data_IF_182624946292
#
_entry.id   IF_182624946292
#
_cell.length_a   1.000
_cell.length_b   1.000
_cell.length_c   1.000
_cell.angle_alpha   90.00
_cell.angle_beta   90.00
_cell.angle_gamma   90.00
#
_symmetry.space_group_name_H-M   'P 1'
#
loop_
_entity.id
_entity.type
_entity.pdbx_description
1 polymer ?
#
# COMPACT_ATOMS: atom_id res chain seq x y z
N UNK A 1 34.93 70.38 -37.76
CA UNK A 1 35.15 69.27 -37.54
C UNK A 1 34.26 67.81 -37.92
N UNK A 2 33.11 67.89 -37.90
CA UNK A 2 31.76 66.93 -38.74
C UNK A 2 32.40 66.38 -39.47
N UNK A 3 32.65 67.10 -40.97
CA UNK A 3 32.84 66.88 -42.24
C UNK A 3 33.79 65.91 -42.45
N UNK A 4 35.15 65.76 -41.30
CA UNK A 4 36.49 65.18 -41.82
C UNK A 4 35.78 63.67 -41.20
N UNK A 5 34.78 63.90 -39.68
CA UNK A 5 34.67 62.30 -38.91
C UNK A 5 33.72 61.45 -39.82
N UNK A 6 32.88 62.35 -41.04
CA UNK A 6 32.26 61.85 -42.25
C UNK A 6 32.18 61.15 -43.31
N UNK A 7 33.88 61.52 -43.61
CA UNK A 7 34.60 61.01 -44.55
C UNK A 7 35.26 60.05 -44.48
N UNK A 8 35.63 59.96 -43.27
CA UNK A 8 36.70 58.89 -42.21
C UNK A 8 35.40 57.42 -42.36
N UNK A 9 34.39 57.63 -41.54
CA UNK A 9 33.15 56.78 -41.63
C UNK A 9 32.83 56.20 -42.96
N UNK A 10 32.55 57.09 -43.81
CA UNK A 10 32.75 56.77 -44.99
C UNK A 10 33.54 55.84 -46.06
N UNK A 11 34.75 56.30 -45.95
CA UNK A 11 35.90 55.42 -46.13
C UNK A 11 36.23 54.38 -45.58
N UNK A 12 36.14 54.33 -44.15
CA UNK A 12 35.90 52.76 -43.01
C UNK A 12 34.75 52.18 -42.98
N UNK A 13 33.58 52.18 -43.56
CA UNK A 13 31.97 51.70 -43.56
C UNK A 13 32.27 50.34 -43.61
N UNK A 14 32.69 49.43 -44.20
CA UNK A 14 32.80 48.21 -43.95
C UNK A 14 33.47 47.39 -43.01
N UNK A 15 34.20 48.05 -42.34
CA UNK A 15 35.01 47.88 -41.29
C UNK A 15 34.14 48.05 -40.04
N UNK A 16 33.37 49.44 -40.15
CA UNK A 16 32.67 49.57 -39.12
C UNK A 16 31.06 48.86 -38.94
N UNK A 17 30.78 48.48 -39.90
CA UNK A 17 29.89 46.88 -40.23
C UNK A 17 30.15 45.84 -39.72
N UNK A 18 30.94 45.28 -40.05
CA UNK A 18 31.85 43.91 -39.61
C UNK A 18 32.02 44.10 -37.87
N UNK A 19 32.71 45.11 -37.50
CA UNK A 19 33.10 45.23 -36.18
C UNK A 19 31.60 45.50 -35.15
N UNK A 20 31.00 45.95 -35.94
CA UNK A 20 29.31 46.30 -35.22
C UNK A 20 28.62 44.94 -35.31
N UNK A 21 28.67 43.95 -36.35
CA UNK A 21 28.54 42.80 -36.40
C UNK A 21 28.80 41.98 -35.47
N UNK A 22 30.09 41.70 -35.57
CA UNK A 22 30.84 40.88 -34.28
C UNK A 22 30.84 41.65 -33.09
N UNK A 23 30.81 42.60 -32.47
CA UNK A 23 30.40 42.87 -31.13
C UNK A 23 28.61 42.82 -30.87
N UNK A 24 27.98 42.83 -31.80
CA UNK A 24 26.45 42.60 -31.20
C UNK A 24 26.45 41.09 -31.57
N UNK A 25 26.90 40.52 -31.70
CA UNK A 25 26.28 39.08 -32.45
C UNK A 25 27.15 38.81 -30.62
N UNK A 26 28.45 38.60 -30.32
CA UNK A 26 28.50 38.19 -29.16
C UNK A 26 28.17 38.63 -28.10
N UNK A 27 27.37 39.69 -28.05
CA UNK A 27 27.02 40.38 -27.15
C UNK A 27 25.45 39.30 -26.98
N UNK A 28 24.56 39.26 -27.88
CA UNK A 28 23.34 38.22 -28.15
C UNK A 28 23.90 37.19 -27.84
N UNK A 29 24.75 36.64 -28.15
CA UNK A 29 25.32 35.43 -28.04
C UNK A 29 25.62 35.25 -26.36
N UNK A 30 26.21 35.86 -25.67
CA UNK A 30 26.38 35.86 -24.55
C UNK A 30 25.00 35.97 -23.67
N UNK A 31 24.25 37.01 -24.01
CA UNK A 31 23.12 36.74 -22.92
C UNK A 31 22.17 35.77 -23.51
N UNK A 32 22.11 35.21 -24.76
CA UNK A 32 21.20 33.97 -24.96
C UNK A 32 22.34 32.86 -24.06
N UNK A 33 23.30 32.37 -24.29
CA UNK A 33 23.97 31.48 -23.00
C UNK A 33 23.34 31.94 -21.73
N UNK A 34 23.36 33.34 -20.99
CA UNK A 34 23.57 33.17 -19.49
C UNK A 34 21.63 33.03 -18.87
N UNK A 35 21.12 33.42 -20.28
CA UNK A 35 19.49 32.93 -19.99
C UNK A 35 19.44 31.90 -20.27
N UNK A 36 20.18 30.55 -21.19
CA UNK A 36 19.96 29.61 -21.59
C UNK A 36 20.56 28.44 -20.06
N UNK A 37 21.60 29.17 -19.51
CA UNK A 37 21.94 28.48 -18.34
C UNK A 37 21.47 28.63 -17.12
N UNK A 38 20.69 29.62 -16.57
CA UNK A 38 19.82 30.09 -15.59
C UNK A 38 18.23 29.22 -16.11
N UNK A 39 17.80 28.71 -16.89
CA UNK A 39 16.78 28.19 -17.87
C UNK A 39 16.68 26.85 -17.21
N UNK A 40 18.42 26.33 -18.13
CA UNK A 40 18.98 24.75 -17.23
C UNK A 40 18.06 24.69 -15.56
N UNK A 41 19.00 25.49 -14.93
CA UNK A 41 19.34 25.42 -13.37
C UNK A 41 17.77 25.63 -13.01
N UNK A 42 17.01 26.76 -13.62
CA UNK A 42 15.67 26.47 -13.13
C UNK A 42 14.98 25.37 -13.16
N UNK A 43 15.05 24.85 -14.22
CA UNK A 43 14.81 23.61 -14.72
C UNK A 43 15.00 22.43 -13.65
N UNK A 44 16.52 22.14 -13.83
CA UNK A 44 16.88 21.21 -12.84
C UNK A 44 15.99 21.43 -10.97
N UNK A 45 16.39 22.48 -10.88
CA UNK A 45 16.16 22.91 -9.66
C UNK A 45 14.13 22.70 -9.20
N UNK A 46 13.72 23.04 -10.26
CA UNK A 46 12.47 22.96 -10.66
C UNK A 46 11.80 21.11 -10.24
N UNK A 47 12.68 20.53 -11.03
CA UNK A 47 12.05 18.66 -10.88
C UNK A 47 12.79 18.35 -10.11
N UNK A 48 14.10 18.53 -9.19
CA UNK A 48 14.58 18.17 -8.12
C UNK A 48 13.77 18.55 -6.67
N UNK A 49 12.76 19.78 -6.42
CA UNK A 49 12.15 19.81 -5.55
C UNK A 49 10.49 19.53 -5.47
N UNK A 50 10.14 18.87 -7.69
CA UNK A 50 9.33 18.01 -7.34
C UNK A 50 9.26 16.72 -6.78
N UNK A 51 10.51 16.22 -7.05
CA UNK A 51 10.95 14.50 -6.87
C UNK A 51 11.14 14.68 -5.20
N UNK A 52 12.09 15.79 -4.35
CA UNK A 52 12.25 15.34 -3.00
C UNK A 52 10.65 15.58 -2.98
N UNK A 53 9.53 16.18 -3.09
CA UNK A 53 8.06 16.80 -2.82
C UNK A 53 7.82 15.04 -3.01
N UNK A 54 7.63 14.46 -4.11
CA UNK A 54 6.89 13.08 -4.33
C UNK A 54 7.66 12.31 -3.05
N UNK A 55 9.16 12.00 -3.00
CA UNK A 55 9.57 11.30 -2.06
C UNK A 55 9.25 11.47 -0.66
N UNK A 56 9.14 12.54 -0.37
CA UNK A 56 8.67 13.28 1.56
C UNK A 56 7.18 12.58 1.61
N UNK A 57 6.22 12.98 0.70
CA UNK A 57 4.94 12.54 0.20
C UNK A 57 4.63 11.12 0.68
N UNK A 58 5.65 10.37 -0.16
CA UNK A 58 5.43 8.42 -0.33
C UNK A 58 5.80 8.10 1.22
N UNK A 59 7.16 8.65 1.47
CA UNK A 59 7.67 8.32 2.90
C UNK A 59 6.68 8.77 4.31
N UNK A 60 6.10 9.85 4.29
CA UNK A 60 5.01 9.65 4.69
C UNK A 60 3.97 9.28 4.67
N UNK A 61 3.37 8.89 3.71
CA UNK A 61 2.65 8.07 3.63
C UNK A 61 2.67 6.48 4.06
N UNK A 62 4.00 6.20 3.59
CA UNK A 62 4.54 4.71 4.49
C UNK A 62 4.76 4.67 5.78
N UNK A 63 4.79 6.09 6.69
CA UNK A 63 4.92 6.19 8.20
C UNK A 63 3.68 5.90 8.60
N UNK A 64 2.57 6.44 7.71
CA UNK A 64 1.14 6.39 8.11
C UNK A 64 0.63 5.01 7.99
N UNK A 65 0.90 4.49 6.79
CA UNK A 65 0.46 2.90 6.87
C UNK A 65 1.13 2.18 8.08
N UNK A 66 2.09 2.30 8.57
CA UNK A 66 3.10 1.55 9.72
C UNK A 66 2.22 1.34 10.96
N UNK A 67 1.65 2.53 11.05
CA UNK A 67 0.95 3.40 12.17
C UNK A 67 -0.22 2.94 12.01
N UNK A 68 -1.30 2.81 10.68
CA UNK A 68 -2.54 2.01 10.25
C UNK A 68 -2.64 0.72 10.68
N UNK A 69 -1.35 0.05 10.47
CA UNK A 69 -1.27 -1.45 10.60
C UNK A 69 -1.34 -1.40 11.88
N UNK A 70 -0.20 -1.00 12.75
CA UNK A 70 -0.28 -1.37 14.08
C UNK A 70 -1.52 -0.59 15.09
N UNK A 71 -2.48 -0.48 14.74
CA UNK A 71 -3.65 0.25 15.32
C UNK A 71 -4.58 -0.86 15.03
N UNK A 72 -4.69 -1.22 13.70
CA UNK A 72 -5.74 -2.46 13.49
C UNK A 72 -5.48 -3.73 13.96
N UNK A 73 -3.97 -4.36 13.88
CA UNK A 73 -3.54 -5.27 14.70
C UNK A 73 -4.46 -5.63 16.14
N UNK A 74 -4.75 -5.02 16.79
CA UNK A 74 -5.41 -5.31 18.41
C UNK A 74 -7.11 -5.59 17.65
N UNK A 75 -7.77 -4.86 17.50
CA UNK A 75 -9.26 -5.12 16.37
C UNK A 75 -8.85 -6.42 15.98
N UNK A 76 -8.26 -7.01 14.93
CA UNK A 76 -8.08 -7.80 14.26
C UNK A 76 -7.89 -9.31 14.95
N UNK A 77 -7.21 -8.74 15.92
CA UNK A 77 -6.46 -10.09 17.36
C UNK A 77 -7.68 -10.54 17.91
N UNK A 78 -8.97 -9.12 18.61
CA UNK A 78 -10.06 -9.75 19.23
C UNK A 78 -10.77 -10.40 18.01
N UNK A 79 -10.95 -10.03 17.15
CA UNK A 79 -11.88 -10.52 16.43
C UNK A 79 -11.36 -11.99 15.95
N UNK A 80 -10.16 -12.31 16.41
CA UNK A 80 -9.86 -13.89 15.62
C UNK A 80 -10.11 -14.59 17.32
N UNK A 81 -9.51 -14.53 18.22
CA UNK A 81 -9.88 -14.50 19.85
C UNK A 81 -11.11 -14.82 19.87
N UNK A 82 -12.19 -13.95 19.30
CA UNK A 82 -13.76 -13.93 19.47
C UNK A 82 -14.44 -15.20 19.18
N UNK A 83 -13.77 -15.34 18.30
CA UNK A 83 -14.53 -16.24 17.09
C UNK A 83 -13.42 -17.53 17.45
N UNK A 84 -12.48 -17.81 17.78
CA UNK A 84 -11.91 -19.00 17.83
C UNK A 84 -11.15 -18.95 19.54
N UNK A 85 -12.05 -19.00 20.15
CA UNK A 85 -11.86 -19.13 21.73
C UNK A 85 -11.31 -20.28 22.05
N UNK A 86 -10.16 -20.21 22.51
CA UNK A 86 -9.40 -21.86 22.76
C UNK A 86 -9.32 -21.35 24.21
N UNK A 87 -8.98 -20.61 25.12
CA UNK A 87 -9.13 -20.05 26.41
C UNK A 87 -10.47 -20.87 26.95
N UNK A 88 -11.82 -20.43 26.44
CA UNK A 88 -12.91 -20.93 27.22
C UNK A 88 -12.94 -22.56 27.10
N UNK A 89 -12.47 -23.38 25.82
CA UNK A 89 -12.03 -24.67 26.20
C UNK A 89 -11.05 -24.91 26.72
N UNK A 90 -10.17 -24.77 26.96
CA UNK A 90 -9.17 -24.76 28.02
C UNK A 90 -9.35 -24.43 29.89
N UNK A 91 -10.28 -23.78 29.78
CA UNK A 91 -10.75 -23.43 31.48
C UNK A 91 -11.92 -24.20 31.27
N UNK A 92 -13.20 -25.30 30.27
CA UNK A 92 -13.49 -26.00 30.67
C UNK A 92 -13.01 -27.52 30.63
N UNK A 93 -11.83 -27.63 30.50
CA UNK A 93 -10.76 -29.07 30.64
C UNK A 93 -10.28 -28.87 31.91
N UNK A 94 -10.23 -28.07 32.29
CA UNK A 94 -9.37 -27.60 34.31
C UNK A 94 -10.92 -27.72 35.22
N UNK A 95 -12.10 -27.75 34.60
CA UNK A 95 -13.41 -28.66 35.44
C UNK A 95 -13.30 -30.06 35.81
N UNK A 96 -12.67 -30.96 34.62
CA UNK A 96 -12.57 -32.27 34.93
C UNK A 96 -14.15 -32.57 34.16
N UNK A 97 -14.69 -32.22 32.93
CA UNK A 97 -15.61 -32.39 32.61
C UNK A 97 -15.43 -34.08 32.11
N UNK A 98 -17.01 -34.50 32.03
CA UNK A 98 -17.13 -36.43 31.32
C UNK A 98 -17.09 -36.11 29.98
N UNK A 99 -17.08 -35.14 29.16
CA UNK A 99 -16.84 -35.36 27.85
C UNK A 99 -15.47 -34.87 27.18
N UNK A 100 -14.62 -35.27 28.34
CA UNK A 100 -12.87 -34.54 28.06
C UNK A 100 -12.57 -34.55 26.71
N UNK A 101 -12.55 -36.10 25.87
CA UNK A 101 -12.06 -36.05 24.43
C UNK A 101 -12.55 -35.41 23.75
N UNK A 102 -13.56 -35.01 23.68
CA UNK A 102 -14.12 -34.18 22.40
C UNK A 102 -14.06 -33.14 22.67
N UNK A 103 -13.88 -32.10 24.13
CA UNK A 103 -12.92 -30.99 24.02
C UNK A 103 -11.50 -30.69 23.59
N UNK A 104 -10.74 -31.79 23.92
CA UNK A 104 -9.51 -31.96 23.40
C UNK A 104 -9.37 -31.91 21.98
N UNK A 105 -10.39 -32.49 21.40
CA UNK A 105 -10.47 -32.59 20.13
C UNK A 105 -11.24 -31.17 19.18
N UNK A 106 -11.72 -30.78 20.11
CA UNK A 106 -12.29 -29.53 18.94
C UNK A 106 -10.78 -28.25 19.75
N UNK A 107 -10.04 -28.19 20.67
CA UNK A 107 -9.33 -27.71 21.13
C UNK A 107 -8.16 -27.18 19.87
N UNK A 108 -7.55 -28.82 19.91
CA UNK A 108 -7.28 -29.31 18.50
C UNK A 108 -7.16 -28.89 17.29
N UNK A 109 -8.31 -28.34 17.04
CA UNK A 109 -9.23 -27.74 15.51
C UNK A 109 -8.72 -26.37 15.23
N UNK A 110 -9.47 -25.89 16.77
CA UNK A 110 -9.59 -24.09 17.14
C UNK A 110 -8.20 -23.76 17.59
N UNK A 111 -7.38 -24.23 17.66
CA UNK A 111 -5.91 -24.05 18.10
C UNK A 111 -5.25 -23.29 16.94
N UNK A 112 -5.64 -25.10 15.95
CA UNK A 112 -4.22 -24.83 14.64
C UNK A 112 -5.05 -23.75 13.93
N UNK A 113 -6.72 -23.89 13.39
CA UNK A 113 -7.34 -22.76 12.73
C UNK A 113 -7.21 -21.40 13.07
N UNK A 114 -6.76 -21.09 14.76
CA UNK A 114 -6.27 -20.18 15.07
C UNK A 114 -5.21 -19.48 14.78
N UNK A 115 -3.99 -20.16 14.62
CA UNK A 115 -2.91 -19.91 14.28
C UNK A 115 -2.83 -19.48 12.96
N UNK A 116 -3.43 -20.44 12.09
CA UNK A 116 -3.37 -20.42 10.51
C UNK A 116 -3.80 -18.83 9.93
N UNK A 117 -5.51 -18.35 10.82
CA UNK A 117 -6.25 -17.80 10.72
C UNK A 117 -5.05 -16.32 11.12
N UNK A 118 -4.54 -16.12 11.33
CA UNK A 118 -3.76 -15.08 12.47
C UNK A 118 -2.71 -14.67 11.32
N UNK A 119 -1.66 -15.89 10.82
CA UNK A 119 -0.96 -15.73 10.09
C UNK A 119 -1.46 -14.85 8.59
N UNK A 120 -2.41 -15.69 7.84
CA UNK A 120 -3.35 -15.19 6.63
C UNK A 120 -3.83 -13.39 7.11
N UNK A 121 -4.56 -13.90 7.97
CA UNK A 121 -5.25 -11.96 8.09
C UNK A 121 -4.32 -11.27 8.16
N UNK A 122 -3.32 -11.66 9.30
CA UNK A 122 -2.33 -10.68 9.36
C UNK A 122 -1.52 -10.08 8.12
N UNK A 123 -1.10 -10.79 6.91
CA UNK A 123 -0.35 -10.92 6.19
C UNK A 123 -1.26 -9.68 4.81
N UNK A 124 -2.74 -10.23 4.76
CA UNK A 124 -4.15 -10.03 4.31
C UNK A 124 -3.86 -8.16 4.61
N UNK A 125 -4.03 -8.03 5.91
CA UNK A 125 -4.41 -6.94 6.45
C UNK A 125 -2.86 -5.74 6.22
N UNK A 126 -1.44 -6.51 6.02
CA UNK A 126 -0.48 -5.59 5.70
C UNK A 126 -0.96 -4.90 3.98
N UNK A 127 -1.15 -6.15 3.68
CA UNK A 127 -0.91 -5.93 2.05
C UNK A 127 -2.22 -5.14 1.80
N UNK A 128 -3.41 -4.89 1.97
CA UNK A 128 -4.50 -4.21 2.17
C UNK A 128 -4.43 -2.92 2.37
N UNK A 129 -4.17 -2.57 3.50
CA UNK A 129 -3.11 -1.18 4.31
C UNK A 129 -2.34 -0.43 3.27
N UNK A 130 -1.45 -1.27 2.53
CA UNK A 130 -0.38 -0.69 1.71
C UNK A 130 -0.56 -0.17 0.18
N UNK A 131 -2.16 -0.85 0.16
CA UNK A 131 -2.58 -0.95 -1.58
C UNK A 131 -3.83 0.53 -0.80
N UNK A 132 -4.59 0.06 -0.35
CA UNK A 132 -5.35 1.53 0.14
C UNK A 132 -4.70 2.84 0.22
N UNK A 133 -3.61 2.69 1.30
CA UNK A 133 -3.30 3.94 1.37
C UNK A 133 -2.16 4.20 0.36
N UNK A 134 -1.64 3.71 -0.31
CA UNK A 134 -0.86 4.92 -1.32
C UNK A 134 -1.58 4.91 -2.59
N UNK A 135 -2.80 4.17 -2.61
CA UNK A 135 -4.05 4.52 -3.58
C UNK A 135 -4.38 6.10 -3.05
N UNK A 136 -4.98 6.40 -2.09
CA UNK A 136 -5.55 7.43 -1.53
C UNK A 136 -4.41 7.91 -1.66
N UNK A 137 -3.18 8.05 -0.88
CA UNK A 137 -2.22 8.85 -0.86
C UNK A 137 -1.48 9.62 -2.07
N UNK A 138 -1.73 8.63 -3.55
CA UNK A 138 -1.92 9.30 -4.75
C UNK A 138 -2.88 10.34 -4.98
N UNK A 139 -3.78 10.52 -4.97
CA UNK A 139 -4.95 10.95 -5.23
C UNK A 139 -4.91 11.99 -4.61
N UNK A 140 -4.08 12.18 -3.36
CA UNK A 140 -4.24 13.20 -2.50
C UNK A 140 -2.92 14.09 -2.78
N UNK A 141 -1.82 13.48 -3.26
CA UNK A 141 -0.56 13.47 -4.12
C UNK A 141 -1.05 14.73 -4.75
N UNK A 142 -1.69 14.21 -6.25
CA UNK A 142 -2.29 15.07 -7.08
C UNK A 142 -3.15 16.06 -6.85
N UNK A 143 -4.61 15.90 -5.90
CA UNK A 143 -4.96 17.08 -5.15
C UNK A 143 -4.22 18.75 -4.96
N UNK A 144 -2.98 17.59 -4.17
CA UNK A 144 -2.03 19.07 -3.84
C UNK A 144 -1.54 19.70 -4.99
N UNK A 145 -0.58 18.82 -5.71
CA UNK A 145 0.18 19.37 -7.27
C UNK A 145 0.18 19.83 -7.80
N UNK A 146 -1.24 19.53 -8.61
CA UNK A 146 -2.22 19.81 -9.62
C UNK A 146 -2.32 21.60 -9.67
N UNK A 147 -2.34 22.11 -8.09
CA UNK A 147 -2.06 23.37 -7.86
C UNK A 147 -3.83 24.07 -8.27
N UNK A 148 -4.63 24.05 -7.04
CA UNK A 148 -5.81 25.22 -7.13
C UNK A 148 -6.38 25.30 -8.15
N UNK A 149 -6.62 23.92 -9.38
CA UNK A 149 -7.12 24.57 -10.70
C UNK A 149 -8.25 23.30 -10.84
N UNK A 150 -8.48 22.36 -9.88
CA UNK A 150 -9.79 21.69 -9.39
C UNK A 150 -10.81 22.29 -8.75
N UNK A 151 -11.76 22.62 -8.94
CA UNK A 151 -12.86 23.09 -8.60
C UNK A 151 -13.57 22.18 -7.33
N UNK A 152 -13.46 20.91 -7.68
CA UNK A 152 -13.58 19.14 -7.19
C UNK A 152 -12.85 18.41 -7.08
N UNK A 153 -12.23 18.16 -5.74
CA UNK A 153 -11.03 17.36 -5.52
C UNK A 153 -11.18 15.74 -5.72
N UNK A 154 -10.27 15.50 -6.38
CA UNK A 154 -10.72 14.00 -6.71
C UNK A 154 -11.02 12.95 -5.55
N UNK A 155 -10.23 13.39 -4.08
CA UNK A 155 -10.64 12.68 -2.97
C UNK A 155 -10.80 13.35 -1.84
N UNK A 156 -12.17 13.91 -2.18
CA UNK A 156 -12.54 14.17 -0.62
C UNK A 156 -12.80 13.90 0.45
N UNK A 157 -13.07 14.56 1.44
CA UNK A 157 -13.08 13.56 2.85
C UNK A 157 -13.75 12.34 3.35
N UNK A 158 -15.20 12.55 2.52
CA UNK A 158 -16.59 11.40 2.43
C UNK A 158 -15.77 10.14 2.04
N UNK A 159 -15.28 10.53 0.52
CA UNK A 159 -14.62 9.38 -0.11
C UNK A 159 -13.69 8.44 0.35
N UNK A 160 -12.71 9.32 1.02
CA UNK A 160 -11.41 8.67 1.40
C UNK A 160 -12.13 8.15 2.95
N UNK A 161 -12.80 8.83 3.70
CA UNK A 161 -13.67 7.95 4.57
C UNK A 161 -14.03 6.55 4.03
N UNK A 162 -14.78 6.36 3.25
CA UNK A 162 -15.87 5.00 2.89
C UNK A 162 -14.68 4.59 2.30
N UNK A 163 -13.49 4.95 1.58
CA UNK A 163 -12.68 4.12 0.88
C UNK A 163 -12.15 3.79 2.03
N UNK A 164 -11.48 3.87 2.91
CA UNK A 164 -10.46 3.63 3.99
C UNK A 164 -11.82 2.35 4.77
N UNK A 165 -12.80 2.64 5.03
CA UNK A 165 -13.71 1.75 5.88
C UNK A 165 -13.84 0.37 5.34
N UNK A 166 -13.89 0.30 3.77
CA UNK A 166 -13.39 -1.29 3.47
C UNK A 166 -12.49 -1.79 4.06
N UNK A 167 -12.20 -1.76 4.76
CA UNK A 167 -10.95 -2.39 5.55
C UNK A 167 -12.30 -3.54 6.72
N UNK A 168 -12.99 -2.62 7.27
CA UNK A 168 -14.16 -3.19 8.06
C UNK A 168 -14.19 -4.75 7.25
N UNK A 169 -14.94 -4.58 6.06
CA UNK A 169 -15.02 -6.62 5.22
C UNK A 169 -13.85 -7.32 5.88
N UNK A 170 -12.80 -7.30 5.54
CA UNK A 170 -11.65 -8.13 6.16
C UNK A 170 -11.48 -8.53 7.81
N UNK A 171 -12.06 -7.44 8.64
CA UNK A 171 -11.75 -7.38 10.31
C UNK A 171 -13.64 -7.96 10.42
N UNK A 172 -14.34 -8.19 9.66
CA UNK A 172 -15.87 -8.79 9.48
C UNK A 172 -16.71 -9.95 8.73
N UNK A 173 -17.27 -10.08 7.55
CA UNK A 173 -17.83 -11.17 7.20
C UNK A 173 -16.46 -11.68 6.60
N UNK A 174 -15.70 -11.05 5.37
CA UNK A 174 -14.13 -11.60 5.06
C UNK A 174 -13.37 -12.87 5.83
N UNK A 175 -13.65 -12.16 7.50
CA UNK A 175 -12.28 -12.85 8.50
C UNK A 175 -13.53 -14.24 8.73
N UNK A 176 -14.61 -13.94 8.53
CA UNK A 176 -15.61 -14.95 9.24
C UNK A 176 -15.29 -16.20 8.07
N UNK A 177 -15.79 -15.44 7.12
CA UNK A 177 -15.64 -16.73 5.45
C UNK A 177 -13.76 -17.57 5.99
N UNK A 178 -12.81 -16.79 5.82
CA UNK A 178 -11.63 -17.29 5.82
C UNK A 178 -11.41 -18.14 7.22
N UNK A 179 -12.08 -17.72 8.37
CA UNK A 179 -12.37 -18.68 9.58
C UNK A 179 -12.12 -20.06 8.97
N UNK A 180 -13.94 -19.87 8.23
CA UNK A 180 -14.94 -21.09 8.03
C UNK A 180 -13.87 -22.06 6.94
N UNK A 181 -12.72 -21.66 6.47
CA UNK A 181 -12.62 -22.31 4.97
C UNK A 181 -11.00 -22.70 5.89
N UNK A 182 -10.45 -22.35 6.34
CA UNK A 182 -9.42 -22.73 7.72
C UNK A 182 -9.85 -23.86 8.26
N UNK A 183 -10.26 -23.76 9.06
CA UNK A 183 -11.38 -24.40 10.32
C UNK A 183 -11.31 -25.71 9.11
N UNK A 184 -12.02 -25.86 8.14
CA UNK A 184 -12.48 -26.94 6.96
C UNK A 184 -11.35 -27.38 6.47
N UNK A 185 -10.46 -26.88 6.41
CA UNK A 185 -8.98 -27.51 5.71
C UNK A 185 -8.30 -28.31 6.86
N UNK A 186 -8.34 -27.60 8.26
CA UNK A 186 -7.70 -28.31 9.17
C UNK A 186 -8.09 -29.56 9.88
N UNK A 187 -9.81 -29.43 9.89
CA UNK A 187 -10.68 -30.19 9.87
C UNK A 187 -9.98 -31.72 9.27
N UNK A 188 -9.84 -31.70 7.89
CA UNK A 188 -9.61 -32.24 6.94
C UNK A 188 -8.28 -33.10 7.10
N UNK A 189 -7.46 -32.65 7.18
CA UNK A 189 -5.83 -32.77 7.37
C UNK A 189 -5.71 -33.30 8.63
N UNK A 190 -6.18 -32.67 9.88
CA UNK A 190 -5.68 -32.96 11.29
C UNK A 190 -7.33 -33.81 12.41
N UNK A 191 -8.49 -34.07 11.66
CA UNK A 191 -9.53 -34.51 12.47
C UNK A 191 -9.03 -36.14 12.40
N UNK A 192 -8.38 -36.70 11.44
CA UNK A 192 -8.02 -37.97 12.03
C UNK A 192 -7.06 -38.61 12.72
N UNK A 193 -6.06 -37.46 12.98
CA UNK A 193 -4.79 -37.12 13.53
C UNK A 193 -4.91 -37.40 15.11
N UNK A 194 -4.56 -38.69 15.94
CA UNK A 194 -4.79 -39.13 17.23
C UNK A 194 -4.22 -37.98 18.13
N UNK A 195 -4.78 -37.21 19.06
CA UNK A 195 -4.02 -36.96 19.77
C UNK A 195 -3.04 -37.20 20.71
N UNK A 196 -2.37 -38.55 20.69
CA UNK A 196 -1.51 -39.62 21.13
C UNK A 196 -0.45 -39.59 19.74
N UNK A 197 -0.46 -38.73 18.83
CA UNK A 197 0.60 -39.46 17.77
C UNK A 197 1.47 -37.85 18.36
N UNK A 198 2.96 -38.26 17.86
CA UNK A 198 3.99 -37.72 18.06
C UNK A 198 3.68 -36.90 16.51
N UNK A 199 4.03 -35.99 16.50
CA UNK A 199 4.47 -34.98 15.14
C UNK A 199 5.99 -34.73 15.30
N UNK A 200 6.73 -34.87 14.18
CA UNK A 200 7.99 -34.22 13.93
C UNK A 200 7.92 -33.35 13.56
N UNK A 201 8.77 -31.84 13.34
CA UNK A 201 8.63 -30.67 12.61
C UNK A 201 8.58 -31.11 11.34
N UNK A 202 8.84 -31.55 10.36
CA UNK A 202 8.80 -31.97 8.92
C UNK A 202 7.20 -32.60 8.78
N UNK A 203 6.27 -33.64 9.59
CA UNK A 203 5.35 -33.84 9.38
C UNK A 203 4.39 -32.89 9.46
N UNK A 204 4.31 -31.80 10.98
CA UNK A 204 3.67 -31.00 10.99
C UNK A 204 4.10 -29.70 9.67
N UNK A 205 5.00 -29.11 9.20
CA UNK A 205 5.20 -28.76 8.18
C UNK A 205 4.26 -29.30 7.29
N UNK A 206 4.30 -30.34 6.57
CA UNK A 206 4.04 -30.99 5.88
C UNK A 206 2.29 -30.97 5.62
N UNK A 207 1.90 -31.04 7.58
CA UNK A 207 0.01 -30.92 7.03
C UNK A 207 -0.21 -29.57 7.52
N UNK A 208 1.10 -28.56 8.02
CA UNK A 208 0.70 -27.13 7.31
C UNK A 208 0.25 -26.83 5.94
N UNK A 209 1.37 -27.54 5.15
CA UNK A 209 1.55 -27.35 3.35
C UNK A 209 0.22 -27.60 2.65
N UNK A 210 -0.14 -28.99 3.22
CA UNK A 210 -1.77 -29.32 2.78
C UNK A 210 -2.73 -28.44 3.49
N UNK A 211 -2.77 -28.30 4.19
CA UNK A 211 -3.77 -27.00 4.83
C UNK A 211 -3.46 -25.45 4.15
N UNK A 212 -2.92 -25.25 4.03
CA UNK A 212 -2.43 -24.06 2.81
C UNK A 212 -2.94 -24.09 1.53
N UNK A 213 -2.30 -25.37 0.71
CA UNK A 213 -2.96 -26.00 -0.26
C UNK A 213 -4.60 -25.86 -0.80
N UNK A 214 -5.27 -26.64 0.20
CA UNK A 214 -6.16 -26.71 0.62
C UNK A 214 -6.81 -25.34 0.15
N UNK A 215 -6.56 -24.39 1.12
CA UNK A 215 -7.25 -23.07 1.59
C UNK A 215 -6.65 -22.06 -0.12
N UNK A 216 -5.67 -22.46 -0.52
CA UNK A 216 -4.98 -21.72 -1.54
C UNK A 216 -5.97 -22.21 -3.36
N UNK A 217 -6.09 -23.44 -3.12
CA UNK A 217 -6.64 -24.26 -4.34
C UNK A 217 -7.54 -23.91 -5.22
N UNK A 218 -8.68 -23.26 -4.52
CA UNK A 218 -9.32 -22.49 -5.15
C UNK A 218 -9.51 -21.55 -6.33
N UNK A 219 -9.30 -21.52 -7.68
CA UNK A 219 -8.67 -20.65 -8.57
C UNK A 219 -9.96 -20.12 -9.15
N UNK A 220 -11.48 -20.20 -9.03
CA UNK A 220 -12.37 -19.39 -9.01
C UNK A 220 -13.15 -18.87 -7.90
N UNK A 221 -12.53 -18.92 -6.48
CA UNK A 221 -12.46 -17.99 -5.15
C UNK A 221 -11.59 -17.37 -5.23
N UNK A 222 -10.77 -16.22 -5.48
CA UNK A 222 -9.49 -15.80 -5.17
C UNK A 222 -8.97 -15.34 -3.76
N UNK A 223 -7.88 -15.25 -3.01
CA UNK A 223 -7.97 -14.76 -2.06
C UNK A 223 -8.47 -13.47 -1.73
N UNK A 224 -8.04 -12.50 -3.03
CA UNK A 224 -8.84 -11.21 -2.44
C UNK A 224 -10.38 -11.78 -2.20
N UNK A 225 -11.25 -12.31 -2.23
CA UNK A 225 -12.37 -12.03 -1.62
C UNK A 225 -12.55 -12.19 0.01
N UNK A 226 -11.31 -12.75 0.39
CA UNK A 226 -11.24 -12.13 1.94
C UNK A 226 -11.26 -10.53 2.17
N UNK A 227 -10.57 -10.13 1.43
CA UNK A 227 -10.19 -8.58 1.30
C UNK A 227 -11.10 -7.64 0.96
N UNK A 228 -12.15 -8.18 0.16
CA UNK A 228 -13.18 -7.00 -0.52
C UNK A 228 -14.03 -7.59 -0.46
N UNK A 229 -15.55 -6.61 -0.36
CA UNK A 229 -16.64 -7.51 -0.88
C UNK A 229 -16.95 -7.66 -2.11
N UNK A 230 -18.60 -8.16 -2.18
CA UNK A 230 -18.47 -8.28 -4.16
C UNK A 230 -18.81 -6.97 -4.47
N UNK A 231 -18.85 -7.04 -5.98
CA UNK A 231 -19.45 -5.49 -6.31
C UNK A 231 -20.93 -5.57 -5.84
N UNK A 232 -21.69 -6.32 -6.07
CA UNK A 232 -22.69 -6.30 -5.71
C UNK A 232 -23.52 -5.43 -4.46
N UNK A 233 -22.42 -5.67 -3.35
CA UNK A 233 -22.47 -5.17 -1.97
C UNK A 233 -21.59 -3.88 -1.84
N UNK A 234 -20.89 -4.35 -2.55
CA UNK A 234 -19.92 -2.95 -2.39
C UNK A 234 -20.39 -1.20 -2.46
N UNK A 235 -21.76 -1.48 -3.20
CA UNK A 235 -22.74 -0.35 -3.66
C UNK A 235 -24.06 -0.19 -3.27
N UNK A 236 -24.57 -1.16 -2.04
CA UNK A 236 -25.46 -1.06 -1.57
C UNK A 236 -25.80 -0.71 -0.09
N UNK A 237 -24.63 0.45 0.09
CA UNK A 237 -24.78 1.14 1.38
C UNK A 237 -23.95 2.55 1.11
#
# INVERSE_FOLDING_TARGET
MFSSVWNFIKRHKKKFIFTGAVVGGVYIFGRYAQKKIRDIQEKEATEYIAQARRQFHFESNQRTCNMTVLSMLPPLREAVVAQLNSETLTALLKTKPANKLEIWEDLKIISFTRTIVAVYSTCMLVVLLRVQLNIIGGYLYLDNSVGKSITNPLAPADVQQQYLSSIQHLLGDGLTELITVVKRAVQRSLGSVSLKQSLSLLELEQQLSWIRAEVESDSERPMSRFLLADDENALAE
#
